data_IF_309845915605
#
_entry.id   IF_309845915605
#
_cell.length_a   1.000
_cell.length_b   1.000
_cell.length_c   1.000
_cell.angle_alpha   90.00
_cell.angle_beta   90.00
_cell.angle_gamma   90.00
#
_symmetry.space_group_name_H-M   'P 1'
#
loop_
_entity.id
_entity.type
_entity.pdbx_description
1 polymer ?
#
# COMPACT_ATOMS: atom_id res chain seq x y z
N UNK A 1 -48.12 -20.29 7.85
CA UNK A 1 -49.56 -20.26 8.46
C UNK A 1 -49.40 -21.47 8.74
N UNK A 2 -50.90 -21.52 10.07
CA UNK A 2 -50.66 -22.67 10.96
C UNK A 2 -51.94 -23.64 10.35
N UNK A 3 -51.28 -25.17 9.87
CA UNK A 3 -53.08 -25.95 9.72
C UNK A 3 -53.14 -26.76 11.31
N UNK A 4 -54.20 -27.44 11.09
CA UNK A 4 -55.02 -28.09 12.09
C UNK A 4 -54.20 -29.34 12.75
N UNK A 5 -53.61 -30.18 11.48
CA UNK A 5 -52.81 -31.40 11.73
C UNK A 5 -51.09 -30.70 11.65
N UNK A 6 -51.00 -29.84 12.09
CA UNK A 6 -49.08 -29.43 11.92
C UNK A 6 -48.54 -29.94 13.34
N UNK A 7 -47.58 -30.41 13.44
CA UNK A 7 -47.12 -31.15 14.78
C UNK A 7 -46.48 -29.52 15.77
N UNK A 8 -46.35 -29.09 14.97
CA UNK A 8 -46.03 -27.62 15.89
C UNK A 8 -46.36 -26.21 15.20
N UNK A 9 -46.50 -25.28 15.41
CA UNK A 9 -46.70 -24.11 15.25
C UNK A 9 -45.53 -23.42 14.25
N UNK A 10 -46.49 -22.62 13.33
CA UNK A 10 -44.94 -21.93 11.78
C UNK A 10 -44.46 -21.42 13.17
N UNK A 11 -44.77 -20.35 13.88
CA UNK A 11 -44.11 -19.72 15.17
C UNK A 11 -42.62 -20.46 15.54
N UNK A 12 -43.11 -21.52 16.37
CA UNK A 12 -41.78 -22.40 16.54
C UNK A 12 -41.05 -23.27 15.64
N UNK A 13 -41.74 -23.47 15.04
CA UNK A 13 -40.80 -23.74 13.50
C UNK A 13 -39.94 -23.14 13.12
N UNK A 14 -39.93 -21.92 13.22
CA UNK A 14 -39.23 -20.34 12.90
C UNK A 14 -38.48 -20.32 13.39
N UNK A 15 -38.96 -20.41 14.81
CA UNK A 15 -38.01 -20.36 16.24
C UNK A 15 -36.95 -20.89 16.02
N UNK A 16 -37.16 -22.49 16.13
CA UNK A 16 -36.16 -23.31 15.96
C UNK A 16 -35.16 -23.45 14.74
N UNK A 17 -35.85 -23.13 13.70
CA UNK A 17 -34.90 -22.41 12.69
C UNK A 17 -33.68 -21.37 13.50
N UNK A 18 -34.38 -20.41 13.84
CA UNK A 18 -33.83 -19.52 14.32
C UNK A 18 -32.69 -19.88 15.02
N UNK A 19 -32.77 -20.60 15.98
CA UNK A 19 -32.32 -21.13 17.12
C UNK A 19 -30.92 -22.10 16.36
N UNK A 20 -31.31 -22.54 15.11
CA UNK A 20 -30.19 -23.95 14.32
C UNK A 20 -29.63 -22.88 13.76
N UNK A 21 -30.24 -21.61 13.16
CA UNK A 21 -28.60 -20.62 12.24
C UNK A 21 -28.26 -19.46 13.02
N UNK A 22 -28.73 -19.15 14.25
CA UNK A 22 -27.63 -18.69 15.61
C UNK A 22 -27.10 -19.55 15.74
N UNK A 23 -26.72 -20.90 15.98
CA UNK A 23 -25.82 -21.55 16.69
C UNK A 23 -24.65 -21.88 16.06
N UNK A 24 -23.52 -21.27 16.28
CA UNK A 24 -22.18 -21.24 15.68
C UNK A 24 -21.52 -22.26 16.64
N UNK A 25 -21.97 -24.03 16.20
CA UNK A 25 -21.15 -24.92 16.36
C UNK A 25 -19.41 -25.02 16.45
N UNK A 26 -19.02 -24.71 15.45
CA UNK A 26 -17.44 -25.41 15.42
C UNK A 26 -17.24 -23.86 14.63
N UNK A 27 -16.04 -23.05 14.76
CA UNK A 27 -15.30 -21.96 13.86
C UNK A 27 -14.63 -22.82 12.56
N UNK A 28 -15.03 -22.24 11.25
CA UNK A 28 -14.52 -23.48 10.14
C UNK A 28 -13.02 -23.55 10.31
N UNK A 29 -12.40 -24.55 10.73
CA UNK A 29 -11.08 -24.57 10.58
C UNK A 29 -10.55 -26.16 10.25
N UNK A 30 -8.72 -26.01 10.63
CA UNK A 30 -8.31 -27.55 10.34
C UNK A 30 -9.23 -29.13 10.44
N UNK A 31 -9.97 -29.04 11.48
CA UNK A 31 -10.94 -29.92 12.17
C UNK A 31 -11.87 -29.85 11.92
N UNK A 32 -13.18 -28.83 11.18
CA UNK A 32 -14.32 -28.45 11.17
C UNK A 32 -14.73 -27.96 9.66
N UNK A 33 -13.94 -27.83 8.75
CA UNK A 33 -13.96 -28.04 8.17
C UNK A 33 -14.91 -28.48 6.60
N UNK A 34 -15.75 -28.28 5.97
CA UNK A 34 -16.85 -28.95 5.21
C UNK A 34 -16.31 -30.16 4.34
N UNK A 35 -15.45 -31.29 3.90
CA UNK A 35 -14.79 -31.78 2.96
C UNK A 35 -16.00 -31.18 1.42
N UNK A 36 -15.19 -30.64 1.33
CA UNK A 36 -15.53 -29.79 -0.39
C UNK A 36 -15.11 -31.19 -1.59
N UNK A 37 -15.93 -31.25 -2.26
CA UNK A 37 -15.79 -32.33 -3.88
C UNK A 37 -15.80 -31.63 -4.89
N UNK A 38 -14.63 -31.48 -5.62
CA UNK A 38 -14.82 -30.99 -6.65
C UNK A 38 -16.11 -31.55 -7.60
N UNK A 39 -16.91 -29.98 -8.10
CA UNK A 39 -17.87 -30.11 -9.24
C UNK A 39 -17.49 -30.92 -10.29
N UNK A 40 -18.27 -32.00 -10.50
CA UNK A 40 -17.77 -32.86 -12.54
C UNK A 40 -18.13 -32.20 -13.35
N UNK A 41 -17.33 -31.37 -14.00
CA UNK A 41 -17.32 -30.54 -14.95
C UNK A 41 -17.47 -30.96 -16.80
N UNK A 42 -18.48 -30.98 -17.55
CA UNK A 42 -17.97 -31.68 -18.82
C UNK A 42 -16.68 -31.42 -18.92
N UNK A 43 -15.98 -32.53 -20.09
CA UNK A 43 -14.35 -31.90 -20.86
C UNK A 43 -14.21 -30.96 -21.28
N UNK A 44 -14.82 -30.13 -21.65
CA UNK A 44 -14.44 -28.82 -22.46
C UNK A 44 -14.90 -27.71 -21.38
N UNK A 45 -15.80 -27.53 -20.79
CA UNK A 45 -15.06 -27.32 -19.40
C UNK A 45 -14.08 -27.05 -18.28
N UNK A 46 -14.04 -28.42 -18.27
CA UNK A 46 -12.73 -28.87 -17.46
C UNK A 46 -11.36 -28.55 -17.68
N UNK A 47 -11.17 -28.55 -19.10
CA UNK A 47 -10.05 -28.04 -19.53
C UNK A 47 -9.86 -26.55 -19.35
N UNK A 48 -10.53 -25.52 -19.74
CA UNK A 48 -10.89 -24.38 -19.79
C UNK A 48 -10.84 -24.43 -18.17
N UNK A 49 -10.98 -24.77 -17.11
CA UNK A 49 -10.98 -24.75 -16.09
C UNK A 49 -8.93 -24.64 -15.41
N UNK A 50 -8.81 -26.03 -16.10
CA UNK A 50 -7.32 -26.72 -15.81
C UNK A 50 -6.41 -25.47 -16.52
N UNK A 51 -6.90 -24.91 -17.60
CA UNK A 51 -5.69 -23.99 -18.37
C UNK A 51 -5.76 -23.06 -17.63
N UNK A 52 -6.83 -22.21 -16.88
CA UNK A 52 -6.91 -20.76 -15.68
C UNK A 52 -6.04 -21.28 -14.81
N UNK A 53 -6.37 -22.26 -14.43
CA UNK A 53 -5.58 -22.57 -12.97
C UNK A 53 -3.86 -22.86 -13.10
N UNK A 54 -3.41 -23.58 -14.68
CA UNK A 54 -2.09 -23.54 -14.99
C UNK A 54 -1.63 -22.08 -14.95
N UNK A 55 -2.52 -21.25 -15.20
CA UNK A 55 -1.95 -19.77 -15.78
C UNK A 55 -1.67 -19.39 -14.70
N UNK A 56 -3.00 -19.39 -13.49
CA UNK A 56 -2.90 -18.43 -12.26
C UNK A 56 -1.37 -19.09 -11.52
N UNK A 57 -1.11 -20.43 -11.72
CA UNK A 57 -0.11 -20.79 -10.79
C UNK A 57 1.35 -20.61 -11.17
N UNK A 58 1.43 -20.01 -12.76
CA UNK A 58 2.65 -19.82 -13.16
C UNK A 58 2.57 -17.94 -13.12
N UNK A 59 1.40 -17.18 -12.81
CA UNK A 59 1.65 -16.08 -12.51
C UNK A 59 1.80 -15.70 -10.88
N UNK A 60 1.59 -16.34 -10.11
CA UNK A 60 2.00 -16.47 -8.64
C UNK A 60 3.41 -16.93 -8.62
N UNK A 61 3.77 -17.89 -9.50
CA UNK A 61 5.23 -18.21 -9.41
C UNK A 61 5.98 -16.75 -9.72
N UNK A 62 5.87 -16.60 -10.85
CA UNK A 62 6.16 -14.99 -11.41
C UNK A 62 6.26 -14.20 -10.33
N UNK A 63 5.25 -13.27 -9.81
CA UNK A 63 4.98 -12.62 -8.70
C UNK A 63 5.58 -12.94 -8.02
N UNK A 64 5.93 -14.47 -6.90
CA UNK A 64 7.13 -14.32 -5.93
C UNK A 64 8.55 -14.38 -6.35
N UNK A 65 8.48 -14.43 -7.89
CA UNK A 65 10.13 -14.45 -8.01
C UNK A 65 10.60 -12.88 -8.29
N UNK A 66 9.72 -12.32 -8.74
CA UNK A 66 9.89 -10.77 -9.00
C UNK A 66 10.07 -10.29 -7.84
N UNK A 67 9.11 -10.69 -6.75
CA UNK A 67 9.22 -10.13 -5.11
C UNK A 67 10.28 -10.71 -4.67
N UNK A 68 11.14 -11.66 -4.83
CA UNK A 68 12.14 -11.76 -4.14
C UNK A 68 13.55 -11.20 -4.73
N UNK A 69 13.10 -11.15 -5.98
CA UNK A 69 14.52 -10.10 -7.00
C UNK A 69 14.46 -8.83 -6.45
N UNK A 70 13.16 -8.46 -6.70
CA UNK A 70 12.59 -6.62 -5.68
C UNK A 70 13.86 -6.46 -3.98
N UNK A 71 13.09 -7.92 -3.69
CA UNK A 71 13.69 -7.58 -1.74
C UNK A 71 15.59 -8.21 -2.24
N UNK A 72 16.18 -8.31 -2.85
CA UNK A 72 17.51 -8.30 -3.28
C UNK A 72 18.04 -7.82 -3.56
N UNK A 73 17.29 -6.60 -4.70
CA UNK A 73 17.73 -5.32 -4.98
C UNK A 73 17.68 -4.01 -4.09
N UNK A 74 16.74 -4.11 -3.42
CA UNK A 74 16.59 -2.99 -2.49
C UNK A 74 17.91 -3.80 -1.37
N UNK A 75 17.94 -4.76 -1.04
CA UNK A 75 19.28 -5.11 0.05
C UNK A 75 20.39 -4.77 -0.58
N UNK A 76 20.59 -4.53 -1.65
CA UNK A 76 22.26 -4.19 -2.93
C UNK A 76 22.24 -3.10 -2.48
N UNK A 77 20.84 -2.08 -2.78
CA UNK A 77 20.86 -0.53 -2.90
C UNK A 77 21.06 0.01 -1.20
N UNK A 78 22.31 0.30 -1.71
CA UNK A 78 23.17 1.56 -0.56
C UNK A 78 22.18 2.67 -0.11
N UNK A 79 20.55 2.69 -0.33
CA UNK A 79 19.95 3.86 -0.60
C UNK A 79 19.71 4.30 0.78
N UNK A 80 19.97 5.48 1.18
CA UNK A 80 19.25 6.26 2.46
C UNK A 80 18.24 7.40 1.98
N UNK A 81 17.35 6.60 2.70
CA UNK A 81 15.79 7.16 2.94
C UNK A 81 15.54 8.08 4.36
N UNK A 82 15.50 9.70 3.93
CA UNK A 82 15.20 10.19 5.15
C UNK A 82 13.78 10.80 5.03
N UNK A 83 12.92 10.27 5.62
CA UNK A 83 11.35 10.63 5.73
C UNK A 83 11.28 12.17 6.54
N UNK A 84 10.17 13.32 6.01
CA UNK A 84 9.78 14.42 6.89
C UNK A 84 9.75 14.27 8.63
N UNK A 85 9.19 12.99 8.96
CA UNK A 85 9.16 13.01 10.61
C UNK A 85 10.66 12.78 11.15
N UNK A 86 11.56 12.69 10.45
CA UNK A 86 12.82 12.68 10.69
C UNK A 86 13.86 13.55 10.36
N UNK A 87 13.02 15.40 9.72
CA UNK A 87 13.25 16.34 9.26
C UNK A 87 13.61 17.43 10.82
N UNK A 88 14.09 18.82 10.51
CA UNK A 88 14.12 19.62 11.02
C UNK A 88 13.56 20.66 10.37
N UNK A 89 12.21 20.68 10.65
CA UNK A 89 11.28 22.05 10.13
C UNK A 89 11.33 23.47 10.60
N UNK A 90 11.16 24.05 10.01
CA UNK A 90 10.88 25.56 10.31
C UNK A 90 10.06 26.27 9.77
N UNK A 91 8.83 27.31 10.46
CA UNK A 91 7.71 27.67 10.26
C UNK A 91 6.31 26.74 10.59
N UNK A 92 5.59 26.46 10.50
CA UNK A 92 4.08 25.77 10.61
C UNK A 92 4.02 24.94 9.33
N UNK A 93 4.11 23.96 9.07
CA UNK A 93 3.85 22.91 8.05
C UNK A 93 2.95 21.71 8.36
N UNK A 94 1.45 21.92 7.29
CA UNK A 94 0.80 20.77 7.49
C UNK A 94 1.06 19.65 7.30
N UNK A 95 0.73 18.79 7.72
CA UNK A 95 0.65 17.21 7.17
C UNK A 95 -0.65 16.79 6.86
N UNK A 96 -0.27 15.85 6.41
CA UNK A 96 -1.61 14.77 5.20
C UNK A 96 -1.39 13.57 4.93
N UNK A 97 -2.11 13.03 4.60
CA UNK A 97 -2.12 11.73 3.99
C UNK A 97 -3.24 11.32 2.97
N UNK A 98 -3.76 12.79 2.59
CA UNK A 98 -4.82 12.30 1.33
C UNK A 98 -4.39 11.86 0.26
N UNK A 99 -2.74 12.11 -0.65
CA UNK A 99 -2.23 11.74 -1.52
C UNK A 99 -1.30 10.28 -0.69
N UNK A 100 -1.59 9.14 -1.63
CA UNK A 100 -1.36 7.71 -0.74
C UNK A 100 0.20 7.54 -1.13
N UNK A 101 0.83 8.26 -2.16
CA UNK A 101 2.54 8.12 -2.52
C UNK A 101 3.74 8.69 -1.36
N UNK A 102 3.21 8.49 -0.10
CA UNK A 102 4.06 9.14 0.45
C UNK A 102 5.30 7.97 1.35
N UNK A 103 6.07 8.52 1.34
CA UNK A 103 7.07 7.41 2.43
C UNK A 103 6.99 7.94 3.62
N UNK A 104 6.80 6.63 4.74
CA UNK A 104 6.40 6.42 5.82
C UNK A 104 5.00 6.68 6.46
N UNK A 105 4.95 7.91 7.07
CA UNK A 105 3.20 8.09 7.96
C UNK A 105 2.26 8.80 6.88
N UNK A 106 3.58 9.67 5.94
CA UNK A 106 2.42 10.73 5.69
C UNK A 106 3.31 11.67 4.73
N UNK A 107 3.07 12.83 4.54
CA UNK A 107 3.67 13.98 3.86
C UNK A 107 3.35 15.36 4.58
N UNK A 108 4.13 16.06 4.61
CA UNK A 108 3.56 17.64 4.35
C UNK A 108 3.74 18.93 3.46
N UNK A 109 2.63 20.32 3.82
CA UNK A 109 2.77 20.39 2.97
C UNK A 109 2.47 21.91 3.57
N UNK A 110 3.27 22.99 2.41
CA UNK A 110 3.01 24.50 3.52
C UNK A 110 1.86 25.57 3.50
N UNK A 111 0.65 24.39 3.08
CA UNK A 111 -0.38 25.15 2.84
C UNK A 111 -0.61 26.63 1.99
N UNK A 112 0.49 27.14 1.15
CA UNK A 112 -0.01 27.81 0.00
C UNK A 112 0.64 29.20 1.23
N UNK A 113 0.52 29.14 2.25
CA UNK A 113 1.29 30.18 3.31
C UNK A 113 2.61 30.67 3.32
N UNK A 114 3.11 31.88 3.97
CA UNK A 114 4.23 32.44 4.07
C UNK A 114 5.58 32.12 2.95
N UNK A 115 5.82 31.96 2.00
CA UNK A 115 6.21 32.01 1.21
C UNK A 115 7.68 32.41 1.64
N UNK A 116 8.88 31.76 1.53
CA UNK A 116 10.20 32.52 1.84
C UNK A 116 10.69 32.03 3.20
N UNK A 117 9.85 31.89 3.87
CA UNK A 117 9.82 31.72 5.42
C UNK A 117 10.02 30.38 5.87
N UNK A 118 9.08 29.02 5.54
CA UNK A 118 9.33 27.98 5.79
C UNK A 118 10.44 27.01 5.26
N UNK A 119 11.04 26.26 5.81
CA UNK A 119 12.22 25.72 5.60
C UNK A 119 11.95 23.51 5.95
N UNK A 120 11.95 22.77 5.37
CA UNK A 120 12.66 21.32 5.88
C UNK A 120 13.58 21.42 5.64
N UNK A 121 14.55 20.71 6.27
CA UNK A 121 15.98 20.46 6.48
C UNK A 121 16.26 18.87 6.62
N UNK A 122 16.87 18.13 5.74
CA UNK A 122 17.45 16.66 5.98
C UNK A 122 18.73 16.85 6.97
N UNK A 123 19.16 16.28 7.35
CA UNK A 123 20.37 16.07 7.70
C UNK A 123 20.96 14.34 7.71
N UNK A 124 21.51 13.87 6.90
CA UNK A 124 21.93 12.24 7.34
C UNK A 124 22.54 12.38 8.33
N UNK A 125 22.83 11.25 9.33
CA UNK A 125 24.10 11.60 10.43
C UNK A 125 25.75 10.79 10.07
N UNK A 126 25.38 9.80 9.20
CA UNK A 126 26.28 8.83 8.82
C UNK A 126 26.24 8.55 7.53
N UNK A 127 27.03 9.71 6.54
CA UNK A 127 27.36 9.44 5.22
C UNK A 127 28.49 8.56 4.92
N UNK A 128 29.01 7.79 4.09
CA UNK A 128 30.37 7.47 3.88
C UNK A 128 30.84 8.16 2.76
N UNK A 129 32.54 8.32 2.88
CA UNK A 129 32.29 9.39 1.81
C UNK A 129 32.36 8.67 0.47
N UNK A 130 31.78 9.43 -1.03
CA UNK A 130 31.52 9.17 -2.13
C UNK A 130 30.70 10.08 -3.13
N UNK A 131 29.94 9.49 -3.84
CA UNK A 131 29.45 10.23 -4.86
C UNK A 131 28.16 9.97 -4.53
N UNK A 132 27.13 10.62 -3.94
CA UNK A 132 25.58 10.43 -4.25
C UNK A 132 24.58 10.79 -5.14
N UNK A 133 23.38 9.74 -5.31
CA UNK A 133 22.46 10.70 -6.12
C UNK A 133 21.53 11.02 -5.34
N UNK A 134 21.06 12.46 -5.37
CA UNK A 134 20.06 12.65 -4.32
C UNK A 134 18.45 13.33 -5.08
N UNK A 135 17.66 12.08 -4.16
CA UNK A 135 16.58 12.30 -5.00
C UNK A 135 15.48 12.89 -4.08
N UNK A 136 14.43 13.40 -4.70
CA UNK A 136 13.29 13.60 -3.85
C UNK A 136 11.73 13.02 -3.75
N UNK A 137 11.15 12.34 -2.97
CA UNK A 137 10.12 12.13 -3.48
C UNK A 137 8.83 12.93 -2.72
N UNK A 138 8.27 13.28 -3.99
CA UNK A 138 6.85 14.24 -3.41
C UNK A 138 5.32 13.70 -4.15
N UNK A 139 4.17 14.42 -3.56
CA UNK A 139 3.03 14.26 -4.46
C UNK A 139 2.95 15.26 -5.53
N UNK A 140 2.78 14.80 -6.56
CA UNK A 140 2.44 15.57 -7.68
C UNK A 140 1.21 16.22 -8.00
N UNK A 141 0.70 17.54 -8.24
CA UNK A 141 -0.54 17.51 -8.46
C UNK A 141 -0.57 19.31 -9.31
N UNK A 142 -1.51 19.74 -10.02
CA UNK A 142 -1.42 20.69 -10.65
C UNK A 142 -1.47 22.25 -9.85
N UNK A 143 -2.03 21.72 -8.55
CA UNK A 143 -1.84 22.61 -7.29
C UNK A 143 -0.47 23.20 -6.65
N UNK A 144 0.62 22.49 -7.18
CA UNK A 144 1.37 22.08 -6.17
C UNK A 144 2.73 23.43 -7.22
N UNK A 145 3.40 23.62 -6.60
CA UNK A 145 4.56 24.65 -6.86
C UNK A 145 5.21 24.33 -8.04
N UNK A 146 5.57 25.11 -9.01
CA UNK A 146 5.87 24.31 -10.47
C UNK A 146 7.73 24.88 -10.19
N UNK A 147 8.39 25.65 -9.24
CA UNK A 147 9.56 26.03 -8.36
C UNK A 147 9.77 26.15 -6.98
N UNK A 148 10.17 25.18 -6.66
CA UNK A 148 10.28 24.79 -5.51
C UNK A 148 11.89 24.32 -5.10
N UNK A 149 12.94 25.74 -4.62
CA UNK A 149 14.17 26.20 -4.51
C UNK A 149 14.38 24.71 -3.42
N UNK A 150 15.60 24.10 -4.12
CA UNK A 150 16.29 22.87 -3.29
C UNK A 150 18.05 23.53 -3.16
N UNK A 151 18.35 23.41 -1.95
CA UNK A 151 19.65 23.78 -1.48
C UNK A 151 20.23 22.48 -1.02
N UNK A 152 21.53 21.97 -1.80
CA UNK A 152 21.72 20.75 -1.47
C UNK A 152 23.71 21.67 -1.04
N UNK A 153 23.93 21.23 0.02
CA UNK A 153 25.04 21.43 0.98
C UNK A 153 26.39 20.29 0.84
N UNK A 154 26.96 20.41 0.33
CA UNK A 154 28.51 19.52 0.44
C UNK A 154 29.40 20.14 0.51
N UNK A 155 30.83 19.32 1.37
CA UNK A 155 32.02 19.60 1.58
C UNK A 155 32.34 20.81 0.63
N UNK A 156 32.54 20.45 -0.90
CA UNK A 156 32.91 21.29 -1.81
C UNK A 156 31.99 22.44 -1.72
N UNK A 157 31.27 23.19 -1.25
CA UNK A 157 29.97 23.99 -1.54
C UNK A 157 28.51 23.71 -1.47
N UNK A 158 27.87 24.87 -1.95
CA UNK A 158 26.55 24.67 -2.19
C UNK A 158 26.05 25.33 -3.51
N UNK A 159 25.03 23.92 -3.82
CA UNK A 159 24.03 24.18 -5.38
C UNK A 159 22.59 24.45 -4.90
N UNK A 160 21.63 25.11 -5.60
CA UNK A 160 21.01 25.30 -5.95
C UNK A 160 19.88 25.14 -6.81
N UNK A 161 19.15 23.82 -6.52
CA UNK A 161 18.02 23.62 -8.11
C UNK A 161 16.78 23.53 -8.11
N UNK A 162 16.19 24.07 -8.92
CA UNK A 162 14.53 24.46 -8.54
C UNK A 162 13.78 22.85 -9.35
N UNK A 163 13.04 22.96 -8.06
CA UNK A 163 12.07 21.38 -8.70
C UNK A 163 10.86 21.91 -9.07
N UNK A 164 9.99 21.45 -10.49
CA UNK A 164 8.34 21.42 -10.56
C UNK A 164 7.83 20.70 -10.03
N UNK A 165 7.37 20.71 -8.72
CA UNK A 165 6.19 19.63 -8.47
C UNK A 165 5.02 19.07 -9.12
N UNK A 166 4.65 20.14 -9.98
CA UNK A 166 3.28 19.76 -11.05
C UNK A 166 3.66 17.99 -11.84
N UNK A 167 4.93 18.04 -11.84
CA UNK A 167 5.25 17.17 -12.72
C UNK A 167 5.73 15.60 -11.49
N UNK A 168 5.37 14.45 -12.24
CA UNK A 168 5.45 13.43 -11.53
C UNK A 168 7.17 13.14 -11.16
N UNK A 169 7.87 12.55 -10.20
CA UNK A 169 8.94 12.73 -9.65
C UNK A 169 9.26 11.41 -11.03
N UNK A 170 10.10 11.47 -11.72
CA UNK A 170 10.96 10.38 -12.81
C UNK A 170 11.81 9.63 -11.99
N UNK A 171 12.46 9.81 -11.14
CA UNK A 171 13.02 8.88 -10.80
C UNK A 171 12.92 8.26 -9.18
N UNK A 172 12.34 6.94 -9.19
CA UNK A 172 12.05 6.80 -7.49
C UNK A 172 10.93 5.44 -8.11
N UNK A 173 10.66 4.68 -8.92
CA UNK A 173 10.08 2.86 -9.44
C UNK A 173 11.50 1.96 -9.00
#
# INVERSE_FOLDING_TARGET
HDHKFDPIPASDYYALAGIFRSTKMLTPGNVSGWTKRPLPLPTPEKMKYDAYHQTLASLDSQIKSKQGELKLLRENLNTITLDDSSATLIGDWKESTFYKDYIGKGYIHDQHTAKGKKLVKFSPRKLKSGRYDVQLAYNSAESRASRVPITIKTPKGEQTVYLNQRLQPTDGA
#
